data_IF_142590062690
#
_entry.id   IF_142590062690
#
_cell.length_a   1.000
_cell.length_b   1.000
_cell.length_c   1.000
_cell.angle_alpha   90.00
_cell.angle_beta   90.00
_cell.angle_gamma   90.00
#
_symmetry.space_group_name_H-M   'P 1'
#
loop_
_entity.id
_entity.type
_entity.pdbx_description
1 polymer ?
#
# COMPACT_ATOMS: atom_id res chain seq x y z
N UNK A 1 12.23 -27.92 13.79
CA UNK A 1 12.55 -27.24 12.66
C UNK A 1 11.83 -27.05 11.58
N UNK A 2 10.25 -28.20 11.21
CA UNK A 2 9.99 -28.37 10.44
C UNK A 2 8.60 -27.48 10.63
N UNK A 3 7.98 -27.04 11.98
CA UNK A 3 7.04 -26.58 12.53
C UNK A 3 7.10 -24.32 12.10
N UNK A 4 8.33 -24.01 11.82
CA UNK A 4 9.24 -22.50 11.24
C UNK A 4 8.80 -22.99 10.27
N UNK A 5 9.24 -23.55 9.52
CA UNK A 5 9.17 -23.51 7.69
C UNK A 5 7.54 -23.63 7.71
N UNK A 6 7.05 -24.44 8.15
CA UNK A 6 5.29 -23.95 7.97
C UNK A 6 5.27 -22.49 8.08
N UNK A 7 5.02 -22.58 9.52
CA UNK A 7 5.00 -20.94 9.84
C UNK A 7 5.08 -20.06 9.05
N UNK A 8 6.04 -19.46 8.48
CA UNK A 8 6.71 -19.33 7.22
C UNK A 8 5.81 -19.39 6.23
N UNK A 9 6.34 -20.52 5.79
CA UNK A 9 5.21 -21.21 4.23
C UNK A 9 4.02 -19.95 4.42
N UNK A 10 3.02 -20.46 5.74
CA UNK A 10 1.81 -19.58 5.79
C UNK A 10 1.76 -17.74 5.76
N UNK A 11 2.76 -17.80 6.19
CA UNK A 11 3.45 -15.87 6.02
C UNK A 11 3.24 -15.71 4.75
N UNK A 12 4.02 -16.19 4.03
CA UNK A 12 4.56 -16.23 2.76
C UNK A 12 2.91 -16.09 2.00
N UNK A 13 2.41 -17.44 2.07
CA UNK A 13 0.91 -17.27 1.20
C UNK A 13 0.12 -16.00 1.51
N UNK A 14 0.11 -15.80 3.03
CA UNK A 14 -0.84 -14.38 3.54
C UNK A 14 -0.33 -13.25 2.41
N UNK A 15 1.46 -12.84 2.45
CA UNK A 15 1.92 -11.93 1.49
C UNK A 15 1.25 -11.83 -0.15
N UNK A 16 1.38 -12.85 -0.16
CA UNK A 16 1.43 -13.22 -1.77
C UNK A 16 -0.42 -12.97 -2.30
N UNK A 17 -1.59 -13.98 -0.98
CA UNK A 17 -2.40 -14.07 -1.06
C UNK A 17 -3.51 -12.05 -1.26
N UNK A 18 -2.55 -11.16 -0.22
CA UNK A 18 -2.63 -10.10 -0.27
C UNK A 18 -2.67 -9.30 -1.23
N UNK A 19 -1.71 -9.36 -2.19
CA UNK A 19 -1.66 -8.58 -3.45
C UNK A 19 -2.69 -9.23 -4.31
N UNK A 20 -2.95 -10.26 -4.49
CA UNK A 20 -4.31 -10.66 -5.59
C UNK A 20 -5.59 -10.35 -5.05
N UNK A 21 -6.08 -10.08 -3.67
CA UNK A 21 -7.07 -9.71 -3.13
C UNK A 21 -7.48 -8.00 -3.21
N UNK A 22 -5.84 -7.42 -3.45
CA UNK A 22 -6.11 -5.86 -3.59
C UNK A 22 -6.39 -5.98 -5.14
N UNK A 23 -6.00 -6.82 -6.15
CA UNK A 23 -5.93 -7.02 -7.22
C UNK A 23 -7.62 -6.93 -7.80
N UNK A 24 -8.28 -7.82 -6.79
CA UNK A 24 -9.67 -8.38 -7.23
C UNK A 24 -10.49 -7.04 -6.18
N UNK A 25 -10.11 -6.28 -5.46
CA UNK A 25 -10.79 -5.44 -4.88
C UNK A 25 -11.24 -4.28 -5.47
N UNK A 26 -10.18 -3.89 -6.41
CA UNK A 26 -10.02 -2.58 -6.84
C UNK A 26 -10.32 -2.58 -8.29
N UNK A 27 -9.90 -3.90 -8.85
CA UNK A 27 -10.29 -4.03 -10.65
C UNK A 27 -10.76 -5.17 -11.58
N UNK A 28 -11.85 -4.74 -11.97
CA UNK A 28 -12.16 -6.22 -12.86
C UNK A 28 -11.66 -6.74 -13.56
N UNK A 29 -11.41 -8.29 -13.40
CA UNK A 29 -11.17 -9.38 -14.79
C UNK A 29 -11.83 -8.90 -15.79
N UNK A 30 -10.05 -9.87 -16.73
CA UNK A 30 -10.68 -9.41 -18.61
C UNK A 30 -11.98 -10.45 -18.23
N UNK A 31 -11.66 -11.74 -17.94
CA UNK A 31 -12.50 -12.28 -18.42
C UNK A 31 -13.33 -13.57 -17.70
N UNK A 32 -14.33 -14.06 -17.51
CA UNK A 32 -14.23 -15.20 -16.34
C UNK A 32 -14.75 -16.72 -16.85
N UNK A 33 -13.37 -16.86 -17.65
CA UNK A 33 -13.61 -18.19 -18.18
C UNK A 33 -13.02 -18.73 -17.31
N UNK A 34 -13.42 -20.29 -17.24
CA UNK A 34 -12.60 -21.41 -16.36
C UNK A 34 -11.01 -21.36 -16.75
N UNK A 35 -10.90 -22.00 -17.57
CA UNK A 35 -9.01 -21.41 -18.52
C UNK A 35 -8.25 -20.57 -17.45
N UNK A 36 -8.98 -19.55 -17.18
CA UNK A 36 -8.55 -18.16 -16.93
C UNK A 36 -8.46 -18.30 -15.28
N UNK A 37 -9.67 -18.83 -14.54
CA UNK A 37 -9.52 -18.95 -13.43
C UNK A 37 -8.57 -20.02 -12.87
N UNK A 38 -8.48 -21.09 -13.69
CA UNK A 38 -7.52 -22.48 -13.08
C UNK A 38 -5.99 -21.83 -13.63
N UNK A 39 -5.64 -20.80 -14.60
CA UNK A 39 -4.14 -20.23 -14.84
C UNK A 39 -4.36 -19.34 -13.59
N UNK A 40 -5.18 -18.23 -13.09
CA UNK A 40 -5.00 -17.48 -11.96
C UNK A 40 -4.58 -18.27 -10.61
N UNK A 41 -5.38 -19.44 -10.35
CA UNK A 41 -4.91 -20.34 -9.21
C UNK A 41 -3.22 -20.77 -9.39
N UNK A 42 -3.46 -21.57 -10.62
CA UNK A 42 -1.60 -22.07 -11.16
C UNK A 42 -0.69 -20.51 -10.67
N UNK A 43 -0.88 -19.23 -11.20
CA UNK A 43 0.40 -18.21 -10.95
C UNK A 43 0.50 -18.32 -9.31
N UNK A 44 -0.81 -18.30 -8.55
CA UNK A 44 -1.06 -17.81 -7.53
C UNK A 44 -0.19 -18.95 -6.45
N UNK A 45 -0.31 -20.32 -6.97
CA UNK A 45 0.68 -21.31 -6.43
C UNK A 45 1.74 -20.90 -6.76
N UNK A 46 2.45 -20.58 -8.17
CA UNK A 46 3.76 -20.53 -8.39
C UNK A 46 4.19 -18.99 -7.67
N UNK A 47 3.61 -18.40 -7.56
CA UNK A 47 4.06 -16.94 -6.74
C UNK A 47 4.39 -17.02 -5.24
N UNK A 48 3.36 -18.00 -5.15
CA UNK A 48 3.71 -18.40 -3.39
C UNK A 48 5.11 -19.39 -3.59
N UNK A 49 4.99 -20.16 -4.56
CA UNK A 49 6.24 -20.87 -4.47
C UNK A 49 7.54 -20.69 -4.06
N UNK A 50 7.16 -19.67 -5.47
CA UNK A 50 8.61 -19.01 -5.48
C UNK A 50 9.16 -18.00 -3.77
N UNK A 51 8.11 -17.38 -3.38
CA UNK A 51 8.12 -16.41 -2.36
C UNK A 51 8.78 -17.41 -1.09
N UNK A 52 8.47 -18.58 -0.64
CA UNK A 52 8.73 -19.84 -0.05
C UNK A 52 10.18 -19.89 -0.13
N UNK A 53 10.32 -20.48 -1.78
CA UNK A 53 11.72 -20.90 -1.68
C UNK A 53 12.94 -19.75 -1.77
N UNK A 54 12.39 -18.71 -2.19
CA UNK A 54 13.43 -17.69 -1.68
C UNK A 54 13.85 -17.18 -0.13
N UNK A 55 12.29 -17.30 0.90
CA UNK A 55 12.72 -16.97 2.07
C UNK A 55 13.51 -18.27 2.70
N UNK A 56 13.42 -19.34 2.06
CA UNK A 56 14.36 -20.61 2.56
C UNK A 56 15.61 -20.56 2.45
N UNK A 57 15.91 -20.04 1.24
CA UNK A 57 17.08 -20.41 0.42
C UNK A 57 18.12 -18.97 0.43
N UNK A 58 17.53 -17.84 0.22
CA UNK A 58 18.40 -16.57 -0.07
C UNK A 58 17.91 -15.66 1.29
N UNK A 59 17.26 -15.68 2.31
CA UNK A 59 17.07 -15.08 3.69
C UNK A 59 15.73 -14.26 3.45
N UNK A 60 15.50 -13.81 4.74
CA UNK A 60 14.11 -13.01 4.67
C UNK A 60 14.04 -11.55 3.52
N UNK A 61 15.36 -11.00 3.48
CA UNK A 61 15.25 -9.72 2.63
C UNK A 61 15.81 -10.18 1.43
N UNK A 62 15.52 -9.10 0.28
CA UNK A 62 16.49 -9.16 -0.99
C UNK A 62 15.41 -8.33 -1.81
N UNK A 63 16.43 -7.59 -2.19
CA UNK A 63 16.08 -6.30 -3.02
C UNK A 63 16.03 -6.86 -4.53
N UNK A 64 16.67 -7.30 -5.18
CA UNK A 64 16.90 -7.88 -6.69
C UNK A 64 15.26 -9.08 -6.52
N UNK A 65 15.05 -9.81 -5.28
CA UNK A 65 14.10 -10.72 -5.36
C UNK A 65 12.53 -9.89 -5.11
N UNK A 66 12.81 -8.69 -4.54
CA UNK A 66 11.50 -7.73 -4.34
C UNK A 66 11.35 -6.87 -5.64
N UNK A 67 12.09 -6.10 -6.30
CA UNK A 67 11.55 -6.47 -8.21
C UNK A 67 11.24 -7.19 -8.81
N UNK A 68 11.76 -8.83 -9.08
CA UNK A 68 11.24 -9.84 -8.99
C UNK A 68 9.67 -9.78 -9.19
N UNK A 69 9.36 -10.21 -7.83
CA UNK A 69 7.98 -9.65 -7.13
C UNK A 69 7.22 -8.65 -8.06
N UNK A 70 7.64 -7.60 -8.13
CA UNK A 70 7.22 -6.70 -8.44
C UNK A 70 6.76 -6.97 -10.14
N UNK A 71 8.17 -6.97 -10.40
CA UNK A 71 7.38 -7.54 -12.18
C UNK A 71 6.85 -8.65 -12.52
N UNK A 72 6.46 -9.59 -11.54
CA UNK A 72 5.60 -10.74 -11.62
C UNK A 72 4.22 -10.22 -11.45
N UNK A 73 4.02 -9.64 -10.65
CA UNK A 73 2.92 -9.08 -10.20
C UNK A 73 2.36 -7.82 -11.10
N UNK A 74 3.38 -7.01 -11.77
CA UNK A 74 2.69 -6.29 -13.01
C UNK A 74 2.37 -7.56 -13.96
N UNK A 75 3.30 -8.39 -14.62
CA UNK A 75 2.81 -9.18 -15.79
C UNK A 75 1.43 -9.85 -15.80
N UNK A 76 1.10 -10.67 -14.28
CA UNK A 76 -0.14 -11.14 -13.62
C UNK A 76 -1.02 -10.18 -13.56
N UNK A 77 -1.05 -8.85 -13.47
CA UNK A 77 -1.86 -7.96 -12.99
C UNK A 77 -2.40 -7.50 -14.32
N UNK A 78 -1.00 -7.48 -15.70
CA UNK A 78 -1.99 -7.13 -16.70
C UNK A 78 -2.63 -8.23 -17.54
N UNK A 79 -2.20 -9.36 -17.40
CA UNK A 79 -2.63 -10.74 -17.76
C UNK A 79 -3.86 -10.58 -17.34
N UNK A 80 -4.38 -10.67 -16.24
CA UNK A 80 -5.72 -10.96 -15.65
C UNK A 80 -6.72 -9.75 -15.70
N UNK A 81 -6.36 -8.71 -15.39
CA UNK A 81 -7.04 -7.74 -14.40
C UNK A 81 -6.85 -6.20 -16.23
N UNK A 82 -8.29 -5.47 -15.91
CA UNK A 82 -8.25 -4.48 -16.80
C UNK A 82 -7.48 -3.24 -15.98
N UNK A 83 -6.33 -3.14 -15.90
CA UNK A 83 -5.61 -1.95 -15.34
C UNK A 83 -4.60 -1.60 -16.23
N UNK A 84 -4.59 -0.15 -16.08
CA UNK A 84 -3.23 0.33 -16.85
C UNK A 84 -1.73 0.32 -16.25
N UNK A 85 -0.57 -0.07 -17.28
CA UNK A 85 0.62 -0.32 -16.97
C UNK A 85 1.41 0.50 -15.39
N UNK A 86 1.00 2.16 -15.64
CA UNK A 86 1.38 2.48 -14.57
C UNK A 86 0.89 2.66 -13.42
N UNK A 87 -0.83 2.22 -13.09
CA UNK A 87 -1.36 2.10 -12.14
C UNK A 87 -0.69 0.63 -11.47
N UNK A 88 -1.01 -0.63 -12.41
CA UNK A 88 -0.14 -1.73 -12.11
C UNK A 88 1.06 -2.15 -11.16
N UNK A 89 1.82 -1.22 -12.40
CA UNK A 89 3.33 -0.83 -11.29
C UNK A 89 3.46 -0.13 -10.19
N UNK A 90 2.53 0.91 -9.88
CA UNK A 90 2.32 1.94 -8.52
C UNK A 90 1.78 1.14 -7.59
N UNK A 91 0.84 -0.20 -7.73
CA UNK A 91 0.24 -0.62 -6.46
C UNK A 91 1.22 -1.75 -5.96
N UNK A 92 1.71 -2.40 -7.31
CA UNK A 92 2.59 -3.38 -7.24
C UNK A 92 4.17 -3.14 -6.22
N UNK A 93 4.39 -2.37 -6.70
CA UNK A 93 5.64 -1.27 -6.11
C UNK A 93 5.02 -0.74 -4.74
N UNK A 94 4.04 0.18 -4.54
CA UNK A 94 3.71 0.44 -2.93
C UNK A 94 3.56 -0.78 -1.68
N UNK A 95 2.53 -1.89 -2.97
CA UNK A 95 2.69 -3.13 -1.94
C UNK A 95 3.69 -4.09 -1.68
N UNK A 96 4.96 -4.52 -2.64
CA UNK A 96 5.98 -5.25 -2.02
C UNK A 96 6.97 -4.00 -1.20
N UNK A 97 7.27 -2.94 -1.31
CA UNK A 97 8.26 -2.10 -1.15
C UNK A 97 7.68 -1.56 1.08
N UNK A 98 6.25 -0.94 0.93
CA UNK A 98 5.60 -1.15 2.43
C UNK A 98 6.01 -2.71 3.07
N UNK A 99 5.81 -3.50 2.73
CA UNK A 99 5.67 -4.72 3.19
C UNK A 99 7.37 -5.21 3.62
N UNK A 100 8.53 -5.02 2.47
CA UNK A 100 9.48 -5.46 3.00
C UNK A 100 10.24 -4.57 3.76
N UNK A 101 10.02 -2.88 3.86
CA UNK A 101 10.29 -1.94 4.70
C UNK A 101 9.88 -1.93 6.19
N UNK A 102 8.47 -2.25 6.19
CA UNK A 102 8.24 -2.86 7.58
C UNK A 102 8.75 -3.92 8.16
N UNK A 103 9.45 -5.15 7.79
CA UNK A 103 10.32 -6.43 7.59
C UNK A 103 11.20 -5.87 8.10
N UNK A 104 11.63 -5.20 7.35
CA UNK A 104 13.48 -4.82 8.01
C UNK A 104 12.92 -3.18 9.69
N UNK A 105 11.99 -2.89 8.77
CA UNK A 105 12.00 -2.07 10.42
C UNK A 105 11.70 -2.35 11.65
N UNK A 106 10.99 -3.87 12.11
CA UNK A 106 10.81 -4.13 13.12
C UNK A 106 12.08 -5.49 13.72
N UNK A 107 12.50 -5.52 12.49
CA UNK A 107 13.80 -6.49 12.67
C UNK A 107 14.69 -5.44 13.17
N UNK A 108 14.87 -4.30 13.23
CA UNK A 108 16.07 -2.96 13.67
C UNK A 108 15.29 -2.60 15.32
N UNK A 109 13.96 -2.38 15.22
CA UNK A 109 13.22 -2.53 16.34
C UNK A 109 13.70 -3.41 17.19
N UNK A 110 13.88 -4.85 17.42
CA UNK A 110 13.98 -6.26 17.88
C UNK A 110 15.57 -5.83 18.55
N UNK A 111 16.31 -5.57 17.53
CA UNK A 111 17.75 -5.60 17.60
C UNK A 111 17.87 -4.04 18.92
N UNK A 112 17.23 -3.16 18.77
CA UNK A 112 17.44 -2.35 19.59
C UNK A 112 17.03 -2.58 20.97
N UNK A 113 15.99 -3.48 21.03
CA UNK A 113 15.41 -3.83 22.51
C UNK A 113 15.78 -4.94 22.85
N UNK A 114 16.97 -5.82 22.35
CA UNK A 114 17.18 -6.86 22.61
C UNK A 114 19.37 -6.45 22.94
N UNK A 115 19.12 -5.43 22.63
CA UNK A 115 20.52 -5.03 22.52
C UNK A 115 21.78 -5.78 21.96
N UNK A 116 21.41 -6.50 21.06
CA UNK A 116 22.20 -7.85 20.47
C UNK A 116 23.10 -6.96 18.73
N UNK A 117 24.17 -7.19 19.11
CA UNK A 117 25.14 -6.33 17.49
C UNK A 117 24.41 -7.52 15.91
N UNK A 118 24.29 -8.26 16.28
CA UNK A 118 24.06 -9.35 15.31
C UNK A 118 22.42 -9.95 15.05
N UNK A 119 21.63 -9.57 15.38
CA UNK A 119 20.25 -9.91 15.01
C UNK A 119 19.28 -9.85 14.09
N UNK A 120 19.84 -8.39 13.27
CA UNK A 120 19.64 -8.23 11.87
C UNK A 120 19.93 -9.36 10.69
N UNK A 121 21.35 -10.00 10.95
CA UNK A 121 21.76 -10.89 10.33
C UNK A 121 21.29 -12.04 10.17
N UNK A 122 21.46 -12.53 11.64
CA UNK A 122 20.98 -13.59 12.44
C UNK A 122 19.20 -13.98 11.67
N UNK A 123 17.94 -12.87 11.81
CA UNK A 123 16.72 -13.27 11.38
C UNK A 123 17.06 -12.99 9.47
N UNK A 124 18.05 -12.85 9.10
CA UNK A 124 18.12 -12.76 7.60
C UNK A 124 18.40 -13.59 7.43
N UNK A 125 19.47 -14.42 7.37
CA UNK A 125 20.35 -16.05 7.39
C UNK A 125 19.52 -17.11 7.74
N UNK A 126 18.76 -16.85 9.46
CA UNK A 126 18.11 -18.03 10.34
C UNK A 126 16.79 -18.19 9.69
N UNK A 127 16.24 -19.58 10.18
CA UNK A 127 14.42 -19.76 10.53
C UNK A 127 14.79 -19.77 11.85
N UNK A 128 14.47 -18.94 12.20
CA UNK A 128 14.08 -19.00 13.93
C UNK A 128 12.72 -18.34 14.31
N UNK A 129 12.89 -18.29 15.80
CA UNK A 129 11.54 -17.80 16.79
C UNK A 129 10.74 -16.14 15.96
N UNK A 130 12.44 -15.24 16.16
CA UNK A 130 12.27 -14.15 16.33
C UNK A 130 11.61 -13.27 15.06
N UNK A 131 12.16 -14.71 13.65
CA UNK A 131 12.07 -14.23 12.17
C UNK A 131 10.46 -14.48 11.97
N UNK A 132 10.13 -15.26 12.25
CA UNK A 132 8.45 -15.72 12.58
C UNK A 132 7.72 -14.91 13.58
N UNK A 133 8.04 -14.59 14.33
CA UNK A 133 7.08 -13.46 15.15
C UNK A 133 7.13 -11.93 14.35
N UNK A 134 8.33 -11.47 13.47
CA UNK A 134 8.44 -10.31 13.06
C UNK A 134 7.62 -10.38 11.51
N UNK A 135 7.79 -11.32 10.80
CA UNK A 135 6.40 -12.02 10.03
C UNK A 135 5.36 -11.87 10.12
N UNK A 136 5.18 -12.60 11.36
CA UNK A 136 3.99 -12.57 12.00
C UNK A 136 3.32 -11.14 12.18
N UNK A 137 4.33 -9.92 12.56
CA UNK A 137 3.65 -8.61 13.16
C UNK A 137 3.13 -7.98 11.86
N UNK A 138 4.10 -7.75 10.94
CA UNK A 138 3.46 -6.82 9.66
C UNK A 138 2.53 -7.77 8.75
N UNK A 139 2.42 -9.04 9.25
CA UNK A 139 1.22 -9.51 7.85
C UNK A 139 0.00 -9.31 8.78
N UNK A 140 -0.09 -9.27 9.84
CA UNK A 140 -1.03 -9.22 10.84
C UNK A 140 -1.28 -7.87 10.33
N UNK A 141 -0.27 -6.88 9.97
CA UNK A 141 -0.86 -5.08 9.98
C UNK A 141 -1.14 -5.04 8.52
N UNK A 142 -0.83 -5.80 7.73
CA UNK A 142 -1.34 -6.13 6.14
C UNK A 142 -2.40 -6.10 5.97
N UNK A 143 -3.35 -7.67 7.26
CA UNK A 143 -5.00 -7.50 7.32
C UNK A 143 -5.27 -6.85 7.56
N UNK A 144 -5.23 -6.16 8.40
CA UNK A 144 -5.64 -4.42 8.75
C UNK A 144 -5.79 -3.78 8.14
N UNK A 145 -4.82 -3.64 7.20
CA UNK A 145 -4.88 -2.65 5.83
C UNK A 145 -5.95 -2.93 5.17
N UNK A 146 -5.60 -4.45 4.53
CA UNK A 146 -6.98 -4.82 3.56
C UNK A 146 -8.24 -4.87 3.97
N UNK A 147 -8.41 -4.96 5.17
CA UNK A 147 -9.72 -4.41 5.71
C UNK A 147 -10.61 -3.23 5.84
N UNK A 148 -9.54 -2.38 6.15
CA UNK A 148 -9.60 -0.57 5.89
C UNK A 148 -10.04 -0.76 4.61
N UNK A 149 -9.07 -0.84 3.19
CA UNK A 149 -9.10 -0.72 2.06
C UNK A 149 -10.92 -1.26 1.58
N UNK A 150 -10.57 -2.20 1.83
CA UNK A 150 -11.82 -2.91 1.69
C UNK A 150 -13.40 -1.86 2.41
N UNK A 151 -13.20 -1.59 3.26
CA UNK A 151 -14.28 -0.86 3.71
C UNK A 151 -14.39 0.43 3.15
N UNK A 152 -13.20 1.25 2.77
CA UNK A 152 -13.13 2.62 2.39
C UNK A 152 -12.75 2.65 0.62
N UNK A 153 -13.21 1.39 0.00
CA UNK A 153 -12.94 0.84 -1.38
C UNK A 153 -12.69 2.00 -2.09
N UNK A 154 -14.31 2.82 -2.62
CA UNK A 154 -14.81 4.09 -3.27
C UNK A 154 -13.91 5.57 -3.00
N UNK A 155 -13.59 5.83 -1.67
CA UNK A 155 -12.74 6.36 -1.39
C UNK A 155 -11.27 6.35 -1.90
N UNK A 156 -10.47 5.01 -1.25
CA UNK A 156 -9.28 4.91 -1.64
C UNK A 156 -9.12 5.06 -3.44
N UNK A 157 -10.18 4.60 -3.82
CA UNK A 157 -10.15 4.33 -5.60
C UNK A 157 -9.51 5.70 -5.82
N UNK A 158 -10.54 6.59 -5.78
CA UNK A 158 -10.60 8.25 -5.78
C UNK A 158 -9.75 9.18 -5.92
N UNK A 159 -9.14 8.70 -4.44
CA UNK A 159 -7.64 8.73 -4.14
C UNK A 159 -6.55 8.27 -4.99
N UNK A 160 -6.66 7.20 -5.51
CA UNK A 160 -5.46 6.77 -6.64
C UNK A 160 -5.87 7.07 -7.78
N UNK A 161 -7.09 7.66 -8.28
CA UNK A 161 -7.21 8.41 -9.45
C UNK A 161 -7.09 9.69 -9.20
N UNK A 162 -7.35 10.27 -8.44
CA UNK A 162 -7.29 12.46 -8.64
C UNK A 162 -5.63 12.27 -8.00
N UNK A 163 -5.02 11.65 -7.02
CA UNK A 163 -3.79 12.06 -6.40
C UNK A 163 -2.77 10.86 -6.92
N UNK A 164 -2.30 10.80 -8.19
CA UNK A 164 -2.03 9.36 -8.65
C UNK A 164 0.17 10.11 -8.35
N UNK A 165 0.12 11.31 -8.76
CA UNK A 165 1.54 11.67 -8.43
C UNK A 165 1.99 12.01 -7.26
N UNK A 166 0.92 11.93 -5.96
CA UNK A 166 1.40 12.28 -4.70
C UNK A 166 1.50 10.52 -4.30
N UNK A 167 0.88 9.89 -4.91
CA UNK A 167 1.01 8.41 -4.58
C UNK A 167 2.98 7.56 -4.83
N UNK A 168 3.28 8.15 -6.56
CA UNK A 168 4.51 8.20 -6.95
C UNK A 168 5.02 8.65 -6.22
N UNK A 169 5.04 10.20 -5.51
CA UNK A 169 6.00 10.75 -4.73
C UNK A 169 6.86 9.52 -3.74
N UNK A 170 5.54 9.22 -3.05
CA UNK A 170 5.31 8.19 -2.10
C UNK A 170 5.86 7.28 -2.18
N UNK A 171 5.99 6.46 -3.16
CA UNK A 171 6.41 5.50 -3.52
C UNK A 171 8.07 5.39 -3.54
N UNK A 172 8.18 6.46 -4.68
CA UNK A 172 9.66 6.91 -4.73
C UNK A 172 10.39 7.18 -2.77
N UNK A 173 9.59 7.68 -2.59
CA UNK A 173 10.14 8.52 -0.81
C UNK A 173 9.99 6.78 -0.13
N UNK A 174 9.26 6.23 -0.15
CA UNK A 174 9.28 4.72 0.14
C UNK A 174 10.62 3.68 0.34
N UNK A 175 10.74 4.00 -1.42
CA UNK A 175 12.04 3.61 -2.03
C UNK A 175 13.58 3.71 -1.00
N UNK A 176 13.31 4.98 -1.24
CA UNK A 176 14.91 5.86 -0.53
C UNK A 176 14.56 5.47 0.76
N UNK A 177 13.69 5.45 1.29
CA UNK A 177 13.79 4.69 2.80
C UNK A 177 14.05 3.61 2.75
N UNK A 178 13.88 1.96 2.45
CA UNK A 178 14.11 1.37 2.02
C UNK A 178 16.11 0.99 1.90
N UNK A 179 16.30 1.74 0.86
CA UNK A 179 17.70 2.15 0.29
C UNK A 179 18.40 2.15 1.52
N UNK A 180 17.82 3.19 2.44
CA UNK A 180 18.53 3.98 3.46
C UNK A 180 19.12 2.61 4.70
N UNK A 181 17.60 2.23 4.90
CA UNK A 181 17.14 0.97 5.91
C UNK A 181 18.57 -0.32 5.26
N UNK A 182 18.75 -0.72 4.00
CA UNK A 182 19.29 -1.80 3.88
C UNK A 182 20.77 -1.61 4.10
N UNK A 183 21.38 -0.36 4.36
CA UNK A 183 22.81 -0.42 4.94
C UNK A 183 23.21 -0.87 6.45
N UNK A 184 21.75 -1.35 6.86
CA UNK A 184 22.12 -2.10 7.86
C UNK A 184 22.86 -3.42 7.95
N UNK A 185 22.92 -3.79 6.92
CA UNK A 185 23.63 -5.07 6.61
C UNK A 185 25.36 -5.07 6.06
N UNK A 186 25.63 -3.91 6.24
CA UNK A 186 27.08 -3.12 5.90
C UNK A 186 27.53 -3.22 7.18
N UNK A 187 28.59 -3.86 7.43
CA UNK A 187 28.85 -3.88 8.76
C UNK A 187 29.84 -2.40 8.82
N UNK A 188 30.81 -1.98 8.02
CA UNK A 188 31.00 -0.42 8.06
C UNK A 188 30.16 0.65 8.61
N UNK A 189 28.73 0.30 8.43
CA UNK A 189 27.95 1.02 8.91
C UNK A 189 27.61 1.18 10.10
N UNK A 190 27.58 -0.08 10.39
CA UNK A 190 27.14 -0.38 11.78
C UNK A 190 28.07 -0.05 13.04
N UNK A 191 29.26 -0.11 12.93
CA UNK A 191 29.99 0.49 13.62
C UNK A 191 30.45 1.83 13.66
N UNK A 192 29.49 2.53 12.49
CA UNK A 192 29.89 4.33 12.97
C UNK A 192 28.99 4.80 13.57
N UNK A 193 27.99 3.70 14.28
CA UNK A 193 26.74 4.43 15.41
C UNK A 193 25.92 5.21 14.58
N UNK A 194 25.54 6.06 13.21
CA UNK A 194 25.08 6.92 12.60
C UNK A 194 23.71 5.92 11.95
N UNK A 195 24.18 4.68 12.42
CA UNK A 195 22.89 3.68 11.87
C UNK A 195 21.51 4.37 12.47
N UNK A 196 21.36 4.46 13.90
CA UNK A 196 20.21 4.78 14.79
C UNK A 196 19.58 6.42 14.34
N UNK A 197 20.40 7.01 13.94
CA UNK A 197 19.94 8.39 13.08
C UNK A 197 18.96 8.32 12.06
N UNK A 198 19.61 7.35 11.18
CA UNK A 198 19.26 7.22 9.80
C UNK A 198 17.48 6.50 10.22
N UNK A 199 18.16 5.39 11.26
CA UNK A 199 16.89 4.67 10.99
C UNK A 199 15.25 5.40 12.01
N UNK A 200 15.43 5.70 12.41
CA UNK A 200 14.78 6.45 13.40
C UNK A 200 14.27 7.66 12.31
N UNK A 201 15.02 8.44 11.65
CA UNK A 201 14.19 9.67 11.16
C UNK A 201 13.59 9.23 9.75
N UNK A 202 14.33 8.35 9.34
CA UNK A 202 13.23 7.64 7.93
C UNK A 202 11.95 7.38 8.07
N UNK A 203 11.12 6.46 9.28
CA UNK A 203 10.13 6.12 9.37
C UNK A 203 9.22 7.23 10.01
N UNK A 204 10.00 7.95 10.67
CA UNK A 204 9.34 9.73 11.22
C UNK A 204 9.19 10.23 10.03
N UNK A 205 9.78 10.74 8.73
CA UNK A 205 9.90 11.53 8.18
C UNK A 205 8.75 10.41 7.03
N UNK A 206 8.37 9.21 6.54
CA UNK A 206 7.42 8.48 6.49
C UNK A 206 6.02 8.61 6.81
N UNK A 207 6.06 8.87 8.25
CA UNK A 207 4.97 8.68 9.03
C UNK A 207 4.14 10.23 9.10
N UNK A 208 5.22 11.26 8.97
CA UNK A 208 5.27 12.54 8.88
C UNK A 208 4.37 12.75 7.35
N UNK A 209 5.03 12.11 6.51
CA UNK A 209 4.50 12.30 4.87
C UNK A 209 3.23 11.88 4.72
N UNK A 210 2.82 10.49 5.16
CA UNK A 210 1.39 9.69 5.32
C UNK A 210 0.52 11.00 5.92
N UNK A 211 0.54 11.45 7.32
CA UNK A 211 -0.24 12.32 7.84
C UNK A 211 -0.26 13.02 6.87
N UNK A 212 0.78 13.82 6.01
CA UNK A 212 0.40 15.70 5.43
C UNK A 212 -0.63 15.04 4.27
N UNK A 213 0.25 13.73 3.59
CA UNK A 213 -0.75 13.26 2.60
C UNK A 213 -2.20 13.14 2.95
N UNK A 214 -2.42 12.89 4.14
CA UNK A 214 -4.04 11.97 4.59
C UNK A 214 -4.79 13.87 4.74
N UNK A 215 -4.12 14.62 5.27
CA UNK A 215 -4.22 15.77 5.68
C UNK A 215 -4.81 16.79 4.25
N UNK A 216 -3.98 16.77 3.57
CA UNK A 216 -4.17 17.31 2.44
C UNK A 216 -4.81 16.65 1.65
N UNK A 217 -5.55 15.12 1.06
CA UNK A 217 -6.86 14.86 1.24
C UNK A 217 -7.80 15.10 1.77
N UNK A 218 -7.71 15.18 2.99
CA UNK A 218 -8.93 15.89 4.04
C UNK A 218 -9.51 17.13 3.18
N UNK A 219 -8.45 18.21 3.19
CA UNK A 219 -8.66 19.15 3.22
C UNK A 219 -9.19 19.98 1.52
N UNK A 220 -8.91 18.89 0.47
CA UNK A 220 -9.04 18.82 -0.93
C UNK A 220 -10.60 18.42 -0.73
N UNK A 221 -11.23 17.14 -0.03
CA UNK A 221 -12.92 17.17 0.01
C UNK A 221 -13.51 17.93 0.45
N UNK A 222 -13.04 18.30 1.87
CA UNK A 222 -13.74 19.47 2.71
C UNK A 222 -14.01 20.85 1.38
N UNK A 223 -12.99 20.72 0.87
CA UNK A 223 -13.28 22.12 -0.15
C UNK A 223 -14.23 21.63 -1.24
N UNK A 224 -14.21 20.80 -1.80
CA UNK A 224 -15.26 19.76 -2.96
C UNK A 224 -16.49 20.31 -2.30
N UNK A 225 -16.68 19.72 -1.26
CA UNK A 225 -18.16 19.63 -0.41
C UNK A 225 -18.83 20.81 -0.75
N UNK A 226 -17.73 21.98 0.01
CA UNK A 226 -17.94 23.54 0.43
C UNK A 226 -18.22 24.07 -1.57
N UNK A 227 -17.54 23.40 -2.40
CA UNK A 227 -17.83 23.84 -3.79
C UNK A 227 -18.95 23.52 -4.39
N UNK A 228 -19.51 22.24 -3.99
CA UNK A 228 -20.92 22.08 -4.51
C UNK A 228 -21.89 22.18 -3.37
N UNK A 229 -21.94 22.76 -2.01
CA UNK A 229 -22.86 23.10 -1.35
C UNK A 229 -23.26 24.94 -2.05
N UNK A 230 -21.63 25.49 -2.47
CA UNK A 230 -21.97 26.83 -2.73
C UNK A 230 -22.54 27.03 -4.31
N UNK A 231 -22.31 26.12 -5.52
CA UNK A 231 -22.86 25.60 -6.39
C UNK A 231 -24.59 25.75 -6.27
N UNK A 232 -25.02 24.80 -5.29
CA UNK A 232 -26.60 24.65 -5.00
C UNK A 232 -27.02 25.73 -4.36
N UNK A 233 -26.58 26.23 -3.28
CA UNK A 233 -26.92 27.84 -3.16
C UNK A 233 -27.38 28.97 -4.14
N UNK A 234 -26.23 29.23 -5.08
CA UNK A 234 -26.69 29.45 -6.05
C UNK A 234 -27.70 29.19 -6.97
N UNK A 235 -27.63 28.08 -7.26
CA UNK A 235 -28.93 27.75 -7.72
C UNK A 235 -30.40 27.93 -7.44
N UNK A 236 -30.11 27.63 -6.23
CA UNK A 236 -31.64 28.41 -4.99
C UNK A 236 -31.43 29.77 -4.79
N UNK A 237 -30.74 30.22 -5.27
CA UNK A 237 -31.15 31.63 -5.12
C UNK A 237 -31.53 32.30 -6.43
N UNK A 238 -30.97 31.70 -7.72
CA UNK A 238 -31.81 32.31 -9.15
C UNK A 238 -33.66 31.31 -9.17
N UNK A 239 -33.45 30.23 -8.64
CA UNK A 239 -34.54 29.79 -8.44
C UNK A 239 -35.85 30.97 -8.14
N UNK A 240 -34.75 30.98 -6.41
CA UNK A 240 -35.95 32.27 -5.90
C UNK A 240 -36.50 33.47 -6.32
N UNK A 241 -35.17 34.26 -6.94
CA UNK A 241 -35.43 35.21 -7.53
C UNK A 241 -36.28 35.20 -8.75
N UNK A 242 -36.23 34.11 -9.69
CA UNK A 242 -37.20 33.85 -10.65
C UNK A 242 -38.79 33.43 -10.02
N UNK A 243 -39.21 33.23 -9.04
CA UNK A 243 -40.54 32.58 -8.65
C UNK A 243 -41.01 34.29 -8.04
N UNK A 244 -39.92 35.12 -7.38
CA UNK A 244 -40.05 36.01 -7.27
C UNK A 244 -41.21 37.46 -7.97
N UNK A 245 -39.93 37.09 -9.47
CA UNK A 245 -40.13 38.27 -10.27
C UNK A 245 -41.53 37.35 -11.14
N UNK A 246 -41.96 36.27 -11.38
CA UNK A 246 -43.26 35.61 -11.69
C UNK A 246 -44.50 35.78 -10.76
N UNK A 247 -44.23 36.00 -9.36
CA UNK A 247 -45.28 36.22 -8.76
C UNK A 247 -45.61 38.18 -8.84
N UNK A 248 -44.64 38.69 -8.81
CA UNK A 248 -44.27 40.31 -9.30
C UNK A 248 -45.05 40.47 -10.61
N UNK A 249 -44.99 39.62 -11.69
CA UNK A 249 -45.70 39.87 -12.92
C UNK A 249 -47.07 39.70 -12.96
N UNK A 250 -47.08 38.29 -12.25
CA UNK A 250 -48.95 37.90 -11.93
C UNK A 250 -49.57 39.25 -11.46
N UNK A 251 -49.24 39.60 -10.56
CA UNK A 251 -49.97 40.60 -9.18
C UNK A 251 -50.14 41.88 -9.75
N UNK A 252 -49.06 42.63 -11.20
CA UNK A 252 -49.29 43.38 -12.05
C UNK A 252 -50.32 42.95 -13.29
N UNK A 253 -50.41 41.62 -13.63
CA UNK A 253 -51.19 41.36 -14.53
C UNK A 253 -52.70 41.22 -13.82
N UNK A 254 -53.01 41.54 -12.69
CA UNK A 254 -54.20 41.36 -11.65
C UNK A 254 -54.72 42.66 -11.92
N UNK A 255 -53.87 43.68 -11.61
CA UNK A 255 -53.88 45.23 -11.20
C UNK A 255 -54.38 46.06 -12.64
N UNK A 256 -54.69 45.47 -13.96
CA UNK A 256 -54.86 45.76 -14.58
C UNK A 256 -56.21 45.52 -15.12
#
# INVERSE_FOLDING_TARGET
MNWLRIAQGVLCAVEVCGLYYIFNLFYEQKRDKLWERISFIITLILFCGLTIFQREVGGMYSRYFMFLCIFLAVCIGKFFYNITFTRCLLVSTLYFESIYFSDIFLGYIGQALLDSIDFVDYIQFQINLERIIILGITRCFLLIVLFILRKYKIHVNNLCFNYRMLLIGFAVLEYLGLFSCEKVFIPAYREEGKIYVYFALFPIILILTFIIVIVYIMYIEKKNEMQLMNSQNEMLEKIIMKCYYYIRKEIEFFMI
#
